data_IF_995552882249
#
_entry.id   IF_995552882249
#
_cell.length_a   1.000
_cell.length_b   1.000
_cell.length_c   1.000
_cell.angle_alpha   90.00
_cell.angle_beta   90.00
_cell.angle_gamma   90.00
#
_symmetry.space_group_name_H-M   'P 1'
#
loop_
_entity.id
_entity.type
_entity.pdbx_description
1 polymer ?
#
# COMPACT_ATOMS: atom_id res chain seq x y z
N UNK A 1 -9.88 -25.60 -1.13
CA UNK A 1 -9.88 -24.65 -2.07
C UNK A 1 -8.33 -24.56 -2.37
N UNK A 2 -8.79 -23.76 -4.11
CA UNK A 2 -7.17 -23.72 -4.76
C UNK A 2 -6.27 -22.57 -4.31
N UNK A 3 -5.20 -23.68 -4.83
CA UNK A 3 -3.95 -22.67 -4.19
C UNK A 3 -3.58 -21.30 -4.74
N UNK A 4 -3.15 -20.50 -3.90
CA UNK A 4 -2.81 -18.86 -4.09
C UNK A 4 -1.22 -18.69 -3.88
N UNK A 5 -0.89 -18.64 -5.57
CA UNK A 5 0.89 -17.93 -5.28
C UNK A 5 0.81 -16.69 -5.98
N UNK A 6 1.97 -15.95 -5.34
CA UNK A 6 2.41 -14.64 -6.03
C UNK A 6 3.72 -15.19 -7.02
N UNK A 7 3.05 -14.94 -8.14
CA UNK A 7 3.95 -14.27 -9.62
C UNK A 7 4.70 -13.46 -10.06
N UNK A 8 4.37 -12.42 -9.56
CA UNK A 8 5.20 -11.21 -9.89
C UNK A 8 4.91 -10.00 -8.55
N UNK A 9 5.79 -8.94 -9.20
CA UNK A 9 5.27 -7.57 -7.95
C UNK A 9 6.30 -6.23 -8.65
N UNK A 10 5.82 -5.69 -8.34
CA UNK A 10 6.03 -3.97 -8.54
C UNK A 10 5.77 -3.25 -7.80
N UNK A 11 7.04 -1.92 -7.31
CA UNK A 11 6.73 -0.99 -6.54
C UNK A 11 7.21 0.06 -6.53
N UNK A 12 6.79 1.46 -6.54
CA UNK A 12 7.32 2.50 -5.98
C UNK A 12 7.82 2.91 -4.62
N UNK A 13 8.77 3.61 -4.19
CA UNK A 13 8.40 3.95 -2.60
C UNK A 13 9.61 4.97 -2.66
N UNK A 14 9.78 5.47 -1.13
CA UNK A 14 10.56 6.65 -1.09
C UNK A 14 12.14 5.80 -1.44
N UNK A 15 12.37 4.84 -1.35
CA UNK A 15 13.25 3.71 -0.87
C UNK A 15 14.11 3.29 -2.41
N UNK A 16 13.19 3.62 -3.52
CA UNK A 16 13.46 2.83 -4.65
C UNK A 16 12.16 3.05 -5.61
N UNK A 17 12.79 3.21 -6.84
CA UNK A 17 11.51 3.51 -8.25
C UNK A 17 11.15 1.82 -8.72
N UNK A 18 11.89 0.96 -8.52
CA UNK A 18 11.48 -0.33 -8.69
C UNK A 18 11.77 -1.41 -7.84
N UNK A 19 11.82 -2.67 -7.86
CA UNK A 19 11.89 -4.22 -7.53
C UNK A 19 13.29 -3.95 -6.41
N UNK A 20 14.09 -4.04 -7.80
CA UNK A 20 15.66 -4.26 -7.59
C UNK A 20 16.78 -2.97 -6.69
N UNK A 21 16.01 -1.79 -6.65
CA UNK A 21 15.96 -0.45 -5.87
C UNK A 21 15.83 -0.47 -4.74
N UNK A 22 14.54 -1.13 -4.69
CA UNK A 22 13.77 -0.84 -3.19
C UNK A 22 14.89 -2.20 -2.70
N UNK A 23 15.12 -3.69 -3.04
CA UNK A 23 15.73 -4.62 -2.74
C UNK A 23 16.92 -4.16 -2.10
N UNK A 24 17.98 -4.00 -3.21
CA UNK A 24 19.10 -2.67 -2.79
C UNK A 24 18.84 -2.15 -1.44
N UNK A 25 18.03 -1.16 -1.93
CA UNK A 25 18.09 -0.34 0.05
C UNK A 25 17.50 -0.96 1.11
N UNK A 26 16.78 -1.80 1.11
CA UNK A 26 16.79 -2.69 2.18
C UNK A 26 18.06 -3.72 2.87
N UNK A 27 18.44 -4.10 1.64
CA UNK A 27 19.72 -4.56 2.11
C UNK A 27 20.74 -3.54 2.85
N UNK A 28 20.97 -2.46 2.44
CA UNK A 28 21.59 -1.96 2.73
C UNK A 28 21.35 -0.70 4.21
N UNK A 29 20.10 -0.60 4.43
CA UNK A 29 19.08 -0.20 5.65
C UNK A 29 19.86 1.50 5.17
N UNK A 30 18.63 1.86 4.04
CA UNK A 30 18.92 2.94 3.21
C UNK A 30 17.36 3.62 3.70
N UNK A 31 17.31 4.92 4.35
CA UNK A 31 16.01 5.62 4.54
C UNK A 31 15.82 6.31 3.39
N UNK A 32 14.89 6.45 3.08
CA UNK A 32 14.48 7.68 2.15
C UNK A 32 13.02 8.25 2.63
N UNK A 33 13.60 8.69 3.96
CA UNK A 33 12.88 9.87 4.59
C UNK A 33 13.42 11.08 4.39
N UNK A 34 13.33 12.67 3.58
CA UNK A 34 13.86 13.65 3.89
C UNK A 34 13.40 14.88 4.58
N UNK A 35 13.59 16.23 4.80
CA UNK A 35 13.48 17.00 4.86
C UNK A 35 12.07 17.64 3.99
N UNK A 36 11.04 17.65 4.38
CA UNK A 36 10.03 18.45 3.87
C UNK A 36 9.72 19.93 3.80
N UNK A 37 10.52 20.50 2.40
CA UNK A 37 10.24 22.32 3.07
C UNK A 37 8.51 22.72 2.42
N UNK A 38 7.66 22.11 2.00
CA UNK A 38 6.62 22.18 1.83
C UNK A 38 5.85 21.98 3.00
N UNK A 39 6.25 20.83 3.78
CA UNK A 39 5.28 20.87 5.20
C UNK A 39 5.89 21.97 6.31
N UNK A 40 7.16 22.32 6.40
CA UNK A 40 7.62 23.58 6.59
C UNK A 40 7.05 24.74 6.64
N UNK A 41 6.65 25.31 5.14
CA UNK A 41 6.77 25.86 4.15
C UNK A 41 5.12 26.67 4.62
N UNK A 42 4.28 25.47 4.98
CA UNK A 42 2.76 25.04 5.42
C UNK A 42 2.47 25.10 6.87
N UNK A 43 3.91 25.33 7.67
CA UNK A 43 3.74 25.08 9.34
C UNK A 43 3.14 24.18 9.95
N UNK A 44 3.48 23.01 9.87
CA UNK A 44 3.19 21.72 9.77
C UNK A 44 4.52 21.81 10.95
N UNK A 45 4.02 21.12 12.19
CA UNK A 45 5.13 20.40 13.18
C UNK A 45 5.82 19.46 12.53
N UNK A 46 5.44 18.25 11.84
CA UNK A 46 6.80 17.16 11.37
C UNK A 46 6.60 17.91 10.23
N UNK A 47 8.34 17.98 9.47
CA UNK A 47 8.70 18.54 8.50
C UNK A 47 9.61 17.65 7.80
N UNK A 48 9.21 16.13 7.67
CA UNK A 48 9.46 14.98 7.28
C UNK A 48 9.14 14.29 6.41
N UNK A 49 9.20 14.03 5.68
CA UNK A 49 8.43 12.55 4.25
C UNK A 49 9.52 12.00 4.09
N UNK A 50 8.43 10.65 3.25
CA UNK A 50 9.42 9.53 2.61
C UNK A 50 8.35 10.13 1.33
N UNK A 51 9.22 10.96 0.63
CA UNK A 51 8.86 11.29 -0.70
C UNK A 51 9.36 10.66 -1.97
N UNK A 52 8.95 10.33 -3.27
CA UNK A 52 9.00 9.77 -3.96
C UNK A 52 9.46 10.75 -5.52
N UNK A 53 11.00 10.88 -5.99
CA UNK A 53 11.74 11.70 -6.28
C UNK A 53 11.35 11.05 -7.93
N UNK A 54 10.11 11.16 -8.60
CA UNK A 54 10.06 11.05 -9.90
C UNK A 54 9.59 12.07 -11.14
N UNK A 55 9.67 11.74 -11.88
CA UNK A 55 8.45 12.65 -12.93
C UNK A 55 7.80 12.05 -14.04
N UNK A 56 6.80 11.83 -13.07
CA UNK A 56 5.31 10.92 -13.48
C UNK A 56 4.86 11.33 -15.35
N UNK A 57 5.34 12.54 -15.40
CA UNK A 57 4.64 13.07 -17.29
C UNK A 57 5.65 12.13 -17.96
N UNK A 58 7.06 11.82 -17.71
CA UNK A 58 7.80 10.84 -18.42
C UNK A 58 7.75 9.46 -18.46
N UNK A 59 6.93 9.26 -17.59
CA UNK A 59 7.01 7.71 -17.25
C UNK A 59 5.33 7.24 -17.41
N UNK A 60 4.46 7.98 -17.28
CA UNK A 60 2.62 7.87 -17.70
C UNK A 60 2.54 8.27 -18.93
N UNK A 61 1.98 7.48 -19.70
CA UNK A 61 1.45 8.63 -21.19
C UNK A 61 0.25 9.45 -20.89
N UNK A 62 0.62 10.90 -21.36
CA UNK A 62 -0.45 11.88 -21.63
C UNK A 62 -1.87 11.64 -21.48
N UNK A 63 -2.28 10.89 -22.16
CA UNK A 63 -3.81 10.07 -22.33
C UNK A 63 -4.31 9.71 -21.32
N UNK A 64 -3.52 8.89 -20.30
CA UNK A 64 -3.86 8.40 -19.14
C UNK A 64 -3.55 8.94 -17.93
N UNK A 65 -2.38 10.04 -18.06
CA UNK A 65 -2.25 10.21 -16.82
C UNK A 65 -3.26 11.58 -16.35
N UNK A 66 -3.83 12.14 -17.55
CA UNK A 66 -5.24 13.49 -17.33
C UNK A 66 -6.25 12.30 -16.07
N UNK A 67 -6.24 11.55 -16.33
CA UNK A 67 -7.20 10.83 -15.67
C UNK A 67 -7.05 10.15 -14.26
N UNK A 68 -5.29 10.47 -14.20
CA UNK A 68 -5.20 9.62 -12.78
C UNK A 68 -4.35 10.59 -11.92
N UNK A 69 -4.50 10.76 -10.92
CA UNK A 69 -3.55 11.42 -9.25
C UNK A 69 -2.29 10.60 -9.47
N UNK A 70 -1.47 11.40 -8.68
CA UNK A 70 -0.07 10.95 -8.40
C UNK A 70 -0.03 9.39 -7.88
N UNK A 71 -0.94 8.78 -6.58
CA UNK A 71 -1.35 7.55 -6.11
C UNK A 71 -1.34 6.83 -7.56
N UNK A 72 -2.56 6.72 -8.15
CA UNK A 72 -3.23 6.09 -9.02
C UNK A 72 -2.25 5.72 -10.10
N UNK A 73 -0.76 7.00 -10.27
CA UNK A 73 -0.09 6.60 -11.21
C UNK A 73 1.11 5.98 -10.75
N UNK A 74 1.43 6.03 -9.68
CA UNK A 74 2.05 5.22 -8.62
C UNK A 74 1.94 3.67 -8.81
N UNK A 75 0.53 3.51 -8.23
CA UNK A 75 0.39 1.95 -8.94
C UNK A 75 0.57 1.67 -10.29
N UNK A 76 0.30 2.39 -11.24
CA UNK A 76 0.02 2.20 -12.98
C UNK A 76 1.35 1.77 -12.96
N UNK A 77 2.42 2.70 -12.71
CA UNK A 77 3.91 1.85 -12.80
C UNK A 77 4.39 0.84 -12.20
N UNK A 78 3.45 0.59 -11.07
CA UNK A 78 3.95 -0.38 -10.28
C UNK A 78 3.49 -1.89 -10.73
N UNK A 79 2.39 -1.79 -10.93
CA UNK A 79 1.70 -2.74 -12.34
C UNK A 79 2.34 -3.20 -13.55
N UNK A 80 2.93 -2.32 -14.17
CA UNK A 80 3.74 -2.34 -15.26
C UNK A 80 4.64 -3.45 -14.90
N UNK A 81 5.43 -3.02 -14.07
CA UNK A 81 6.60 -4.02 -13.28
C UNK A 81 6.18 -4.98 -12.98
N UNK A 82 5.06 -5.29 -12.32
CA UNK A 82 4.39 -6.53 -11.73
C UNK A 82 4.21 -7.53 -12.95
N UNK A 83 3.43 -6.98 -13.85
CA UNK A 83 2.87 -7.57 -15.35
C UNK A 83 4.60 -8.14 -15.98
N UNK A 84 5.61 -7.19 -15.89
CA UNK A 84 7.05 -7.80 -16.44
C UNK A 84 7.70 -8.32 -15.80
N UNK A 85 7.51 -8.72 -14.12
CA UNK A 85 8.25 -9.65 -13.86
C UNK A 85 7.83 -10.48 -13.60
N UNK A 86 6.19 -10.79 -14.09
CA UNK A 86 5.50 -12.26 -14.06
C UNK A 86 5.36 -12.88 -14.68
N UNK A 87 5.94 -12.52 -16.13
CA UNK A 87 6.00 -12.84 -17.43
C UNK A 87 4.48 -13.27 -17.95
N UNK A 88 3.51 -12.38 -17.45
CA UNK A 88 1.82 -12.30 -18.16
C UNK A 88 2.21 -12.24 -19.66
N UNK A 89 1.51 -13.09 -20.81
CA UNK A 89 1.08 -12.34 -21.89
C UNK A 89 0.04 -11.38 -22.20
N UNK A 90 -0.08 -10.59 -23.04
CA UNK A 90 -1.01 -9.52 -22.98
C UNK A 90 -2.71 -10.18 -23.16
N UNK A 91 -2.78 -11.66 -23.54
CA UNK A 91 -4.34 -12.15 -23.92
C UNK A 91 -4.25 -13.01 -22.25
N UNK A 92 -3.57 -13.19 -21.13
CA UNK A 92 -3.45 -13.40 -19.84
C UNK A 92 -3.85 -12.10 -18.54
N UNK A 93 -3.84 -11.05 -19.30
CA UNK A 93 -3.51 -9.68 -18.64
C UNK A 93 -5.17 -9.18 -19.28
N UNK A 94 -5.22 -9.17 -20.45
CA UNK A 94 -6.68 -8.85 -20.83
C UNK A 94 -7.48 -10.36 -20.79
N UNK A 95 -7.87 -10.93 -19.89
CA UNK A 95 -8.97 -11.89 -19.83
C UNK A 95 -9.69 -12.06 -19.19
N UNK A 96 -10.88 -12.42 -19.29
CA UNK A 96 -12.13 -12.35 -18.40
C UNK A 96 -12.04 -13.22 -16.92
N UNK A 97 -10.77 -14.14 -17.09
CA UNK A 97 -10.56 -14.69 -15.71
C UNK A 97 -9.24 -13.87 -15.01
N UNK A 98 -9.15 -12.75 -15.19
CA UNK A 98 -8.07 -11.78 -14.68
C UNK A 98 -8.62 -10.72 -14.30
N UNK A 99 -8.57 -10.40 -12.68
CA UNK A 99 -9.36 -9.28 -11.72
C UNK A 99 -8.26 -8.22 -11.33
N UNK A 100 -8.75 -7.18 -10.80
CA UNK A 100 -8.25 -6.22 -9.82
C UNK A 100 -8.23 -5.46 -9.24
N UNK A 101 -8.02 -5.77 -7.95
CA UNK A 101 -8.18 -5.26 -6.84
C UNK A 101 -6.81 -4.57 -5.93
N UNK A 102 -7.69 -3.13 -6.47
CA UNK A 102 -6.62 -1.95 -5.98
C UNK A 102 -6.93 -0.78 -4.77
N UNK A 103 -6.33 -0.80 -3.90
CA UNK A 103 -6.78 0.23 -2.79
C UNK A 103 -6.14 2.01 -2.76
N UNK A 104 -6.52 2.22 -2.12
CA UNK A 104 -5.94 3.64 -1.35
C UNK A 104 -6.85 3.97 -0.03
N UNK A 105 -5.84 4.29 0.53
CA UNK A 105 -5.83 4.57 2.30
C UNK A 105 -6.68 6.45 2.37
N UNK A 106 -6.36 7.32 1.34
CA UNK A 106 -6.62 8.87 1.26
C UNK A 106 -6.87 9.46 0.50
N UNK A 107 -7.37 8.04 -1.09
CA UNK A 107 -7.86 8.95 -2.15
C UNK A 107 -6.70 9.80 -2.82
N UNK A 108 -7.25 11.07 -3.29
CA UNK A 108 -6.32 12.30 -4.06
C UNK A 108 -6.85 13.40 -3.09
N UNK A 109 -5.89 13.67 -2.36
CA UNK A 109 -5.88 14.96 -1.33
C UNK A 109 -5.79 15.88 -2.17
N UNK A 110 -4.56 15.70 -3.57
CA UNK A 110 -4.46 17.11 -3.94
C UNK A 110 -5.50 17.55 -5.19
N UNK A 111 -6.01 16.10 -5.55
CA UNK A 111 -6.85 16.42 -6.69
C UNK A 111 -8.25 17.31 -6.00
N UNK A 112 -8.52 16.81 -5.23
CA UNK A 112 -9.92 17.46 -3.95
C UNK A 112 -9.14 19.04 -3.82
N UNK A 113 -8.60 19.15 -3.36
CA UNK A 113 -7.92 20.42 -2.60
C UNK A 113 -7.84 21.55 -4.30
N UNK A 114 -7.24 20.91 -5.58
CA UNK A 114 -7.06 22.02 -6.50
C UNK A 114 -8.05 22.14 -7.21
N UNK A 115 -9.63 21.14 -6.97
CA UNK A 115 -10.50 21.12 -7.31
C UNK A 115 -11.51 22.08 -6.83
N UNK A 116 -11.25 22.11 -5.94
CA UNK A 116 -11.88 23.06 -4.28
C UNK A 116 -11.81 24.43 -5.26
N UNK A 117 -10.09 24.98 -4.96
CA UNK A 117 -9.59 26.05 -5.49
C UNK A 117 -9.57 26.73 -6.70
N UNK A 118 -9.90 25.77 -8.14
CA UNK A 118 -9.89 25.99 -9.03
C UNK A 118 -11.68 26.32 -9.18
N UNK A 119 -12.60 26.09 -8.49
CA UNK A 119 -13.85 26.01 -8.47
C UNK A 119 -14.18 27.92 -7.71
N UNK A 120 -13.60 27.99 -6.88
CA UNK A 120 -12.96 29.30 -6.00
C UNK A 120 -13.01 30.32 -6.82
N UNK A 121 -11.77 29.88 -7.47
CA UNK A 121 -11.19 31.41 -7.88
C UNK A 121 -11.64 31.33 -9.68
N UNK A 122 -11.67 30.25 -10.20
CA UNK A 122 -11.90 30.75 -11.54
C UNK A 122 -13.49 29.96 -11.97
N UNK A 123 -14.44 29.48 -11.15
CA UNK A 123 -15.88 29.23 -11.65
C UNK A 123 -16.07 28.32 -12.25
N UNK A 124 -14.84 27.40 -12.40
CA UNK A 124 -15.23 26.02 -12.97
C UNK A 124 -13.76 25.24 -12.91
N UNK A 125 -13.58 23.92 -12.80
CA UNK A 125 -13.16 22.84 -12.50
C UNK A 125 -13.11 22.16 -14.38
N UNK A 126 -11.90 21.15 -13.86
CA UNK A 126 -11.20 20.19 -15.16
C UNK A 126 -12.40 18.97 -15.09
N UNK A 127 -13.01 18.66 -16.57
CA UNK A 127 -14.13 17.12 -16.29
C UNK A 127 -13.50 16.50 -16.05
N UNK A 128 -11.65 16.11 -15.82
CA UNK A 128 -11.38 15.38 -15.69
C UNK A 128 -10.80 14.75 -14.23
N UNK A 129 -11.35 15.65 -13.21
CA UNK A 129 -11.33 15.87 -11.87
C UNK A 129 -12.21 14.13 -10.82
N UNK A 130 -13.12 14.13 -11.82
CA UNK A 130 -13.95 13.71 -11.32
C UNK A 130 -12.82 12.04 -10.82
N UNK A 131 -12.47 11.56 -12.69
CA UNK A 131 -11.87 10.19 -12.35
C UNK A 131 -10.30 10.77 -11.53
N UNK A 132 -9.85 11.83 -10.85
CA UNK A 132 -8.67 12.00 -10.61
C UNK A 132 -8.92 11.56 -8.71
N UNK A 133 -9.99 11.94 -8.48
CA UNK A 133 -10.46 12.33 -7.15
C UNK A 133 -11.50 11.50 -6.37
N UNK A 134 -11.99 10.61 -7.44
CA UNK A 134 -12.71 9.34 -6.72
C UNK A 134 -11.98 7.90 -5.97
N UNK A 135 -12.47 7.63 -5.02
CA UNK A 135 -12.12 6.64 -4.65
C UNK A 135 -11.25 5.56 -5.33
N UNK A 136 -12.75 4.95 -6.21
CA UNK A 136 -12.46 3.89 -7.13
C UNK A 136 -11.63 4.13 -8.43
N UNK A 137 -10.62 5.57 -8.23
CA UNK A 137 -9.80 6.03 -9.29
C UNK A 137 -8.57 4.95 -9.42
N UNK A 138 -8.01 3.83 -8.76
CA UNK A 138 -7.13 2.97 -8.85
C UNK A 138 -7.90 1.65 -9.88
N UNK A 139 -8.97 1.38 -9.18
CA UNK A 139 -9.29 0.05 -9.89
C UNK A 139 -9.86 1.02 -11.24
N UNK A 140 -10.70 1.83 -11.46
CA UNK A 140 -10.73 2.74 -12.53
C UNK A 140 -9.96 2.45 -13.59
N UNK A 141 -8.63 3.43 -13.76
CA UNK A 141 -7.63 3.94 -14.49
C UNK A 141 -7.17 2.65 -14.86
N UNK A 142 -6.68 1.90 -13.94
CA UNK A 142 -6.22 0.54 -13.78
C UNK A 142 -6.53 -0.04 -15.00
N UNK A 143 -7.65 -1.00 -14.79
CA UNK A 143 -8.44 -1.39 -15.11
C UNK A 143 -8.69 -1.57 -17.18
N UNK A 144 -9.00 0.13 -17.13
CA UNK A 144 -8.58 0.75 -18.50
C UNK A 144 -7.43 0.42 -19.44
N UNK A 145 -6.96 1.15 -18.68
CA UNK A 145 -5.10 1.12 -18.84
C UNK A 145 -4.68 -0.04 -19.61
N UNK A 146 -4.86 -1.22 -18.72
CA UNK A 146 -4.15 -3.13 -19.01
C UNK A 146 -5.60 -3.53 -19.41
N UNK A 147 -6.69 -3.13 -19.62
CA UNK A 147 -7.62 -3.70 -20.58
C UNK A 147 -8.05 -5.44 -19.88
N UNK A 148 -8.08 -4.43 -18.06
CA UNK A 148 -8.71 -5.80 -17.33
C UNK A 148 -10.11 -6.18 -17.63
N UNK A 149 -10.41 -7.53 -17.73
CA UNK A 149 -11.89 -8.04 -17.90
C UNK A 149 -12.46 -8.77 -17.17
N UNK A 150 -12.10 -8.94 -15.85
CA UNK A 150 -12.53 -9.85 -14.68
C UNK A 150 -13.22 -9.00 -13.60
N UNK A 151 -13.19 -9.32 -12.51
CA UNK A 151 -13.26 -8.38 -11.39
C UNK A 151 -12.66 -7.48 -11.06
N UNK A 152 -13.33 -6.38 -10.92
CA UNK A 152 -12.06 -4.77 -10.70
C UNK A 152 -13.27 -3.97 -9.51
N UNK A 153 -12.93 -3.39 -8.75
CA UNK A 153 -12.77 -2.45 -7.58
C UNK A 153 -12.03 -2.16 -6.43
N UNK A 154 -12.11 -1.23 -6.21
CA UNK A 154 -11.41 -0.82 -4.95
C UNK A 154 -11.81 -0.77 -3.53
N UNK A 155 -10.82 -0.88 -2.83
CA UNK A 155 -10.94 -1.19 -1.03
C UNK A 155 -10.42 0.03 -0.30
N UNK A 156 -10.45 0.28 0.69
CA UNK A 156 -10.22 1.29 1.09
C UNK A 156 -10.90 0.97 2.79
N UNK A 157 -9.25 0.79 3.87
CA UNK A 157 -9.58 0.66 5.45
C UNK A 157 -8.13 0.83 5.54
N UNK A 158 -7.99 2.12 5.33
CA UNK A 158 -6.78 2.68 6.18
C UNK A 158 -5.36 2.22 5.72
N UNK A 159 -4.42 1.94 6.50
CA UNK A 159 -3.07 1.16 6.52
C UNK A 159 -3.14 -0.09 6.38
N UNK A 160 -4.12 -0.85 6.53
CA UNK A 160 -4.85 -2.42 6.25
C UNK A 160 -5.09 -2.54 4.97
N UNK A 161 -5.14 -1.80 3.83
CA UNK A 161 -6.05 -1.65 2.79
C UNK A 161 -5.80 -2.74 1.48
N UNK A 162 -4.17 -2.31 1.35
CA UNK A 162 -3.62 -3.28 0.35
C UNK A 162 -3.52 -4.49 1.13
N UNK A 163 -3.44 -4.75 2.44
CA UNK A 163 -3.39 -6.30 3.00
C UNK A 163 -4.87 -6.93 2.92
N UNK A 164 -5.92 -6.28 2.89
CA UNK A 164 -7.54 -6.58 2.53
C UNK A 164 -7.40 -6.74 0.89
N UNK A 165 -6.94 -6.00 0.24
CA UNK A 165 -7.37 -6.34 -1.41
C UNK A 165 -6.31 -7.71 -1.91
N UNK A 166 -5.05 -7.35 -1.06
CA UNK A 166 -4.53 -9.17 -1.33
C UNK A 166 -5.59 -10.47 -0.44
N UNK A 167 -5.72 -10.51 0.06
CA UNK A 167 -6.96 -11.03 0.87
C UNK A 167 -7.91 -11.32 0.35
N UNK A 168 -8.54 -9.94 -0.60
CA UNK A 168 -10.01 -10.50 -1.46
C UNK A 168 -9.39 -11.15 -2.34
N UNK A 169 -8.21 -10.77 -3.12
CA UNK A 169 -7.89 -11.54 -4.47
C UNK A 169 -7.54 -13.08 -4.43
N UNK A 170 -7.29 -13.57 -2.79
CA UNK A 170 -7.23 -14.62 -2.87
C UNK A 170 -8.49 -15.45 -2.60
N UNK A 171 -9.04 -14.84 -2.03
CA UNK A 171 -10.32 -15.49 -2.14
C UNK A 171 -11.21 -15.51 -3.04
N UNK A 172 -11.14 -14.95 -3.81
CA UNK A 172 -11.71 -14.50 -5.46
C UNK A 172 -11.00 -15.88 -6.05
N UNK A 173 -9.55 -16.28 -6.27
CA UNK A 173 -9.16 -17.53 -6.73
C UNK A 173 -9.13 -18.70 -5.89
N UNK A 174 -9.74 -18.67 -4.78
CA UNK A 174 -9.97 -19.81 -4.09
C UNK A 174 -11.18 -20.43 -4.53
N UNK A 175 -12.23 -19.43 -4.57
CA UNK A 175 -13.70 -20.02 -5.24
C UNK A 175 -13.99 -19.68 -6.32
N UNK A 176 -12.41 -20.03 -7.32
CA UNK A 176 -12.56 -20.41 -8.57
C UNK A 176 -13.51 -19.42 -9.53
N UNK A 177 -13.38 -17.78 -8.76
CA UNK A 177 -14.09 -16.19 -9.47
C UNK A 177 -12.78 -16.15 -10.48
N UNK A 178 -11.63 -16.12 -9.94
CA UNK A 178 -10.82 -15.61 -11.12
C UNK A 178 -9.70 -16.81 -11.39
N UNK A 179 -8.43 -16.17 -12.47
CA UNK A 179 -7.03 -17.41 -12.08
C UNK A 179 -6.38 -16.38 -11.33
N UNK A 180 -6.15 -15.42 -11.93
CA UNK A 180 -5.26 -14.14 -11.53
C UNK A 180 -6.18 -13.09 -11.46
N UNK A 181 -5.29 -12.29 -9.99
CA UNK A 181 -5.63 -10.90 -9.58
C UNK A 181 -4.30 -10.30 -9.49
N UNK A 182 -4.09 -8.89 -9.92
CA UNK A 182 -3.50 -7.83 -9.64
C UNK A 182 -3.68 -7.40 -8.13
N UNK A 183 -3.05 -7.11 -7.16
CA UNK A 183 -3.54 -6.85 -6.24
C UNK A 183 -2.78 -6.06 -5.05
N UNK A 184 -3.29 -4.95 -4.60
CA UNK A 184 -2.20 -3.74 -3.90
C UNK A 184 -2.87 -2.37 -3.37
N UNK A 185 -2.00 -1.49 -3.87
CA UNK A 185 -2.62 -0.17 -3.72
C UNK A 185 -1.26 0.78 -3.42
N UNK A 186 -1.54 1.90 -3.42
CA UNK A 186 -0.86 3.25 -3.15
C UNK A 186 -1.43 4.78 -3.15
N UNK A 187 -0.93 5.54 -2.44
CA UNK A 187 -1.30 7.19 -1.86
C UNK A 187 -0.13 7.89 -2.45
N UNK A 188 -1.09 9.18 -2.66
CA UNK A 188 0.52 10.21 -2.81
C UNK A 188 0.55 11.22 -1.49
N UNK A 189 1.37 11.45 -1.67
CA UNK A 189 1.92 12.25 -0.48
C UNK A 189 1.65 13.77 -0.58
N UNK A 190 0.81 14.14 0.36
CA UNK A 190 0.25 15.41 0.15
C UNK A 190 -0.32 16.27 1.33
N UNK A 191 0.61 17.64 1.29
CA UNK A 191 0.06 17.99 2.63
C UNK A 191 -1.02 18.46 3.78
N UNK A 192 -2.15 18.23 2.76
CA UNK A 192 -3.33 18.70 3.51
C UNK A 192 -3.75 17.39 4.27
N UNK A 193 -3.84 15.53 3.31
CA UNK A 193 -3.83 14.67 4.48
C UNK A 193 -2.98 14.36 5.75
N UNK A 194 -1.85 14.78 5.95
CA UNK A 194 -0.37 14.94 6.75
C UNK A 194 -0.77 15.63 7.40
N UNK A 195 -1.47 16.98 7.21
CA UNK A 195 -1.86 17.95 8.22
C UNK A 195 -3.26 17.81 9.22
N UNK A 196 -3.98 16.62 8.77
CA UNK A 196 -4.61 16.15 9.51
C UNK A 196 -4.43 14.99 10.66
N UNK A 197 -3.13 14.21 10.27
CA UNK A 197 -2.27 13.36 11.27
C UNK A 197 -1.61 14.32 12.55
N UNK A 198 -1.01 15.29 11.61
CA UNK A 198 0.02 16.02 12.07
C UNK A 198 -1.08 17.25 13.42
N UNK A 199 -2.29 17.25 13.01
CA UNK A 199 -3.48 18.02 14.12
C UNK A 199 -3.64 16.56 15.36
N UNK A 200 -3.71 15.50 14.93
CA UNK A 200 -4.12 14.16 15.45
C UNK A 200 -2.67 14.17 16.31
N UNK A 201 -1.33 14.94 16.36
CA UNK A 201 -0.23 14.83 17.34
C UNK A 201 0.58 13.47 16.97
N UNK A 202 0.50 12.90 15.50
CA UNK A 202 0.48 11.43 15.65
C UNK A 202 1.72 11.36 14.50
N UNK A 203 2.10 11.86 14.07
CA UNK A 203 3.44 12.26 13.09
C UNK A 203 4.82 12.34 14.24
N UNK A 204 5.56 12.02 13.82
CA UNK A 204 7.16 12.56 14.01
C UNK A 204 7.41 13.62 13.82
N UNK A 205 8.12 14.75 15.11
CA UNK A 205 8.27 16.00 15.45
C UNK A 205 9.63 15.99 15.40
N UNK A 206 10.03 15.24 16.18
CA UNK A 206 11.53 15.62 17.17
C UNK A 206 12.95 15.30 15.89
N UNK A 207 12.70 14.73 15.07
CA UNK A 207 13.65 14.64 13.82
C UNK A 207 13.69 15.38 12.82
N UNK A 208 13.04 16.70 12.57
CA UNK A 208 13.03 17.17 11.56
C UNK A 208 14.61 17.56 11.20
N UNK A 209 15.69 17.51 11.88
CA UNK A 209 16.42 17.99 11.55
C UNK A 209 17.71 16.88 10.98
N UNK A 210 16.92 15.79 11.30
CA UNK A 210 17.63 14.30 11.15
C UNK A 210 16.62 13.36 10.50
N UNK A 211 16.03 13.50 9.16
CA UNK A 211 15.06 12.43 8.85
C UNK A 211 15.27 11.48 8.99
N UNK A 212 16.38 10.79 8.42
CA UNK A 212 16.66 9.33 8.10
C UNK A 212 16.41 8.88 9.37
N UNK A 213 15.94 9.49 10.83
CA UNK A 213 15.77 9.21 12.01
C UNK A 213 14.67 9.20 12.58
N UNK A 214 13.59 10.16 11.74
CA UNK A 214 12.23 10.02 11.99
C UNK A 214 11.35 8.76 12.44
N UNK A 215 11.73 7.76 11.37
CA UNK A 215 10.97 6.50 11.54
C UNK A 215 11.65 5.37 12.60
N UNK A 216 11.03 4.94 13.06
CA UNK A 216 12.17 4.11 14.25
C UNK A 216 11.32 3.34 15.37
N UNK A 217 10.68 2.14 14.51
CA UNK A 217 9.55 1.14 15.07
C UNK A 217 10.65 0.76 16.66
N UNK A 218 9.46 0.54 17.44
CA UNK A 218 9.70 -0.41 18.61
C UNK A 218 11.08 0.43 19.38
N UNK A 219 11.56 1.38 19.17
CA UNK A 219 12.73 2.23 19.80
C UNK A 219 11.75 3.47 21.12
N UNK A 220 12.99 3.22 22.02
CA UNK A 220 12.30 3.95 23.33
C UNK A 220 12.53 5.45 23.04
N UNK A 221 12.59 5.77 21.78
CA UNK A 221 13.13 7.95 21.55
C UNK A 221 12.24 8.16 20.52
N UNK A 222 11.29 6.96 19.71
CA UNK A 222 9.86 6.68 18.62
C UNK A 222 9.03 8.16 19.86
N UNK A 223 8.41 8.56 18.18
CA UNK A 223 7.74 9.78 18.72
C UNK A 223 6.36 9.80 17.57
N UNK A 224 6.23 9.24 16.80
CA UNK A 224 5.29 8.80 15.59
C UNK A 224 5.50 8.63 14.44
N UNK A 225 4.65 8.28 12.90
CA UNK A 225 5.41 8.08 12.21
C UNK A 225 5.61 9.63 11.13
N UNK A 226 5.77 8.63 10.05
CA UNK A 226 6.20 9.16 8.94
C UNK A 226 5.01 9.34 8.00
N UNK A 227 4.80 10.17 7.19
CA UNK A 227 4.15 10.12 5.88
C UNK A 227 4.82 10.12 5.14
N UNK A 228 4.35 8.98 3.94
CA UNK A 228 4.74 9.04 2.80
C UNK A 228 3.95 8.74 1.20
N UNK A 229 4.69 8.95 0.11
CA UNK A 229 3.68 8.09 -1.09
C UNK A 229 4.29 6.93 -1.37
N UNK A 230 3.55 6.61 -2.40
CA UNK A 230 4.24 5.18 -2.67
C UNK A 230 3.01 4.25 -3.40
N UNK A 231 3.64 3.48 -4.46
CA UNK A 231 2.32 2.26 -5.10
C UNK A 231 3.33 0.70 -4.93
N UNK A 232 2.24 -0.12 -4.64
CA UNK A 232 3.03 -1.49 -4.47
C UNK A 232 2.11 -2.35 -5.43
N UNK A 233 2.29 -3.33 -5.74
CA UNK A 233 0.59 -4.19 -7.15
C UNK A 233 1.95 -5.45 -7.15
N UNK A 234 1.62 -7.01 -6.57
CA UNK A 234 1.17 -8.47 -6.40
C UNK A 234 0.70 -8.95 -7.58
N UNK A 235 1.27 -10.03 -8.15
CA UNK A 235 -0.06 -10.80 -9.23
C UNK A 235 -0.22 -11.95 -8.52
N UNK A 236 -1.28 -12.07 -7.93
CA UNK A 236 -2.09 -13.60 -7.19
C UNK A 236 -2.53 -14.22 -8.25
N UNK A 237 -1.93 -15.52 -7.97
CA UNK A 237 -2.18 -16.84 -9.41
C UNK A 237 -2.94 -17.64 -8.50
N UNK A 238 -3.71 -18.60 -9.46
CA UNK A 238 -3.96 -20.10 -9.05
C UNK A 238 -2.70 -20.86 -9.40
N UNK A 239 -2.44 -21.68 -8.41
CA UNK A 239 -1.22 -22.56 -8.11
C UNK A 239 -1.13 -23.72 -9.51
N UNK A 240 -1.47 -24.05 -9.90
CA UNK A 240 -1.42 -25.19 -11.14
C UNK A 240 -1.77 -24.23 -12.48
N UNK A 241 -2.43 -22.97 -12.33
CA UNK A 241 -2.22 -22.28 -13.53
C UNK A 241 -1.10 -22.07 -13.87
N UNK A 242 -0.41 -21.48 -12.57
CA UNK A 242 0.98 -20.46 -12.90
C UNK A 242 1.95 -21.85 -12.99
N UNK A 243 1.72 -22.72 -12.22
CA UNK A 243 2.97 -23.72 -12.75
C UNK A 243 2.84 -24.20 -14.42
N UNK A 244 1.38 -24.75 -14.68
CA UNK A 244 0.99 -24.87 -16.22
C UNK A 244 1.49 -23.91 -17.16
N UNK A 245 2.04 -22.41 -16.72
CA UNK A 245 2.83 -21.63 -18.08
C UNK A 245 4.16 -21.82 -17.66
N UNK A 246 4.98 -22.20 -16.24
CA UNK A 246 6.01 -22.48 -15.83
C UNK A 246 6.59 -20.74 -15.40
N UNK A 247 6.13 -20.44 -14.40
CA UNK A 247 5.29 -19.09 -13.95
C UNK A 247 6.66 -19.16 -12.38
N UNK A 248 7.74 -17.91 -12.44
CA UNK A 248 8.53 -17.96 -11.39
C UNK A 248 7.61 -17.41 -10.10
N UNK A 249 7.57 -18.45 -9.22
CA UNK A 249 6.82 -18.50 -8.03
C UNK A 249 7.14 -17.83 -7.21
N UNK A 250 7.00 -16.72 -6.23
CA UNK A 250 7.91 -16.38 -4.97
C UNK A 250 7.61 -16.69 -3.79
N UNK A 251 6.38 -16.65 -3.56
CA UNK A 251 5.19 -17.48 -2.38
C UNK A 251 4.44 -17.69 -2.43
N UNK A 252 3.98 -18.88 -1.36
CA UNK A 252 2.11 -18.99 -1.44
C UNK A 252 1.89 -18.66 -0.37
N UNK A 253 0.33 -17.86 -0.61
CA UNK A 253 -0.46 -17.23 0.45
C UNK A 253 -1.20 -18.38 1.03
N UNK A 254 -0.65 -18.67 2.36
CA UNK A 254 -1.47 -20.10 2.94
C UNK A 254 -2.58 -19.36 3.74
N UNK A 255 -2.52 -18.39 4.41
CA UNK A 255 -3.37 -18.13 5.60
C UNK A 255 -4.08 -16.64 5.25
N UNK A 256 -5.35 -15.89 5.46
CA UNK A 256 -5.41 -14.58 5.69
C UNK A 256 -6.44 -14.25 6.61
N UNK A 257 -6.05 -13.25 7.57
CA UNK A 257 -6.97 -12.34 8.42
C UNK A 257 -7.46 -11.44 8.87
N UNK A 258 -8.47 -11.05 8.97
CA UNK A 258 -9.28 -10.00 9.19
C UNK A 258 -10.14 -9.63 10.20
N UNK A 259 -10.08 -8.70 11.21
CA UNK A 259 -11.05 -8.52 12.45
C UNK A 259 -10.91 -7.01 12.49
N UNK A 260 -12.37 -6.41 12.97
CA UNK A 260 -12.23 -4.92 13.61
C UNK A 260 -12.33 -5.42 15.22
N UNK A 261 -11.50 -4.41 15.38
CA UNK A 261 -11.00 -4.32 17.28
C UNK A 261 -12.21 -3.61 17.71
N UNK A 262 -13.35 -2.69 17.02
CA UNK A 262 -14.13 -2.41 18.01
C UNK A 262 -14.72 -2.00 19.16
N UNK A 263 -13.04 -1.61 19.41
CA UNK A 263 -12.89 -0.71 20.79
C UNK A 263 -12.92 0.39 20.75
N UNK A 264 -12.29 1.45 19.87
CA UNK A 264 -11.77 2.99 19.47
C UNK A 264 -11.59 2.98 18.37
N UNK A 265 -11.88 4.49 18.36
CA UNK A 265 -11.77 4.86 16.89
C UNK A 265 -10.27 5.33 16.65
N UNK A 266 -9.29 5.28 17.76
CA UNK A 266 -8.17 6.12 17.44
C UNK A 266 -6.88 5.02 18.46
N UNK A 267 -7.61 4.56 19.29
CA UNK A 267 -6.85 3.51 20.31
C UNK A 267 -6.71 2.06 20.11
N UNK A 268 -5.79 1.32 19.61
CA UNK A 268 -5.99 -0.22 19.68
C UNK A 268 -6.03 -1.08 21.27
N UNK A 269 -6.98 -1.69 21.20
CA UNK A 269 -7.11 -2.76 21.78
C UNK A 269 -6.14 -3.47 22.24
N UNK A 270 -5.75 -4.15 21.03
CA UNK A 270 -4.57 -5.43 20.68
C UNK A 270 -5.39 -6.73 20.61
N UNK A 271 -6.29 -6.36 21.18
CA UNK A 271 -7.29 -7.99 20.94
C UNK A 271 -7.74 -8.37 19.42
N UNK A 272 -8.07 -7.24 18.52
CA UNK A 272 -8.66 -7.15 17.15
C UNK A 272 -6.96 -8.01 16.48
N UNK A 273 -6.00 -7.22 17.21
CA UNK A 273 -4.71 -7.73 16.28
C UNK A 273 -4.53 -9.54 16.68
N UNK A 274 -4.78 -9.56 18.11
CA UNK A 274 -4.55 -11.60 18.50
C UNK A 274 -5.49 -12.23 17.50
N UNK A 275 -6.77 -12.02 17.44
CA UNK A 275 -7.75 -12.66 16.45
C UNK A 275 -7.62 -12.64 14.91
N UNK A 276 -6.66 -11.32 14.52
CA UNK A 276 -6.02 -11.62 13.06
C UNK A 276 -4.81 -12.60 13.10
N UNK A 277 -4.21 -12.61 13.98
CA UNK A 277 -2.80 -13.29 13.32
C UNK A 277 -3.74 -14.64 13.90
N UNK A 278 -4.41 -15.55 14.92
CA UNK A 278 -5.03 -16.42 14.60
C UNK A 278 -5.40 -16.71 13.87
N UNK A 279 -6.81 -15.58 12.81
CA UNK A 279 -6.89 -16.66 11.55
C UNK A 279 -5.91 -16.83 10.77
N UNK A 280 -5.48 -15.32 10.04
CA UNK A 280 -4.42 -15.95 9.43
C UNK A 280 -3.34 -16.92 9.75
N UNK A 281 -3.06 -18.02 10.76
CA UNK A 281 -2.06 -18.82 10.88
C UNK A 281 -2.68 -20.53 10.90
N UNK A 282 -4.47 -20.22 10.58
CA UNK A 282 -5.22 -21.33 11.04
C UNK A 282 -4.76 -22.83 10.41
N UNK A 283 -3.87 -22.72 8.82
CA UNK A 283 -3.14 -23.38 8.56
C UNK A 283 -1.53 -23.29 8.39
N UNK A 284 -1.11 -23.04 9.44
CA UNK A 284 0.43 -22.56 9.72
C UNK A 284 0.95 -23.19 11.13
N UNK A 285 2.19 -24.34 11.34
CA UNK A 285 2.69 -24.54 12.03
C UNK A 285 3.35 -23.94 12.86
N UNK A 286 3.83 -22.91 11.94
CA UNK A 286 5.01 -21.77 12.96
C UNK A 286 5.02 -21.01 12.06
N UNK A 287 5.57 -19.79 12.45
CA UNK A 287 6.05 -18.28 12.05
C UNK A 287 7.88 -18.33 12.26
N UNK A 288 8.30 -17.65 10.96
CA UNK A 288 9.76 -17.75 11.43
C UNK A 288 10.33 -15.85 11.89
N UNK A 289 9.01 -15.09 11.03
CA UNK A 289 9.27 -14.01 10.83
C UNK A 289 7.86 -13.11 10.75
N UNK A 290 8.19 -11.77 11.62
CA UNK A 290 7.10 -10.98 11.26
C UNK A 290 7.25 -9.77 10.46
N UNK A 291 6.96 -9.08 9.74
CA UNK A 291 6.69 -7.82 9.32
C UNK A 291 5.48 -7.03 9.79
N UNK A 292 6.25 -6.37 11.11
CA UNK A 292 4.67 -6.01 11.68
C UNK A 292 4.15 -4.54 11.49
N UNK A 293 3.26 -3.96 11.61
CA UNK A 293 2.61 -2.61 11.63
C UNK A 293 3.87 -1.75 11.22
N UNK A 294 4.54 -1.53 13.20
CA UNK A 294 5.78 -1.03 13.69
C UNK A 294 5.69 0.60 12.74
N UNK A 295 4.50 0.94 13.18
CA UNK A 295 4.50 2.59 13.11
C UNK A 295 4.94 3.89 13.69
N UNK A 296 6.28 3.43 14.82
CA UNK A 296 6.85 4.71 14.75
C UNK A 296 6.15 5.26 16.43
N UNK A 297 4.75 4.83 16.49
CA UNK A 297 4.15 5.34 17.48
C UNK A 297 3.95 5.35 19.10
N UNK A 298 4.31 5.74 19.97
CA UNK A 298 4.78 5.02 21.24
C UNK A 298 3.50 4.12 21.82
N UNK A 299 2.07 4.71 21.49
CA UNK A 299 1.11 3.47 21.81
C UNK A 299 1.18 2.19 20.69
N UNK A 300 0.94 2.48 20.04
CA UNK A 300 0.86 1.88 19.00
C UNK A 300 1.57 0.02 18.59
N UNK A 301 3.24 0.36 18.56
CA UNK A 301 3.73 -0.12 18.57
C UNK A 301 4.15 -0.90 20.17
N UNK A 302 4.09 -0.50 21.20
CA UNK A 302 3.51 -1.36 22.31
C UNK A 302 2.74 -2.03 22.50
N UNK A 303 1.64 -1.89 22.14
CA UNK A 303 -0.06 -2.96 21.37
C UNK A 303 0.31 -3.73 20.72
N UNK A 304 1.03 -3.60 19.75
CA UNK A 304 1.62 -4.42 18.63
C UNK A 304 2.37 -5.91 19.22
N UNK A 305 3.24 -5.05 19.96
CA UNK A 305 4.05 -6.33 20.62
C UNK A 305 3.58 -6.63 21.52
N UNK A 306 2.46 -6.57 22.38
CA UNK A 306 1.72 -7.15 23.30
C UNK A 306 0.81 -8.40 22.95
N UNK A 307 0.45 -8.21 21.70
CA UNK A 307 -0.55 -8.74 20.73
C UNK A 307 0.34 -9.97 20.26
N UNK A 308 1.51 -9.59 20.29
CA UNK A 308 2.46 -10.73 19.33
C UNK A 308 3.10 -11.57 20.49
N UNK A 309 3.01 -10.99 21.77
CA UNK A 309 3.57 -11.84 22.56
C UNK A 309 2.39 -12.74 23.32
N UNK A 310 1.49 -11.87 23.37
CA UNK A 310 -0.19 -13.10 23.40
C UNK A 310 -0.48 -14.27 22.82
N UNK A 311 0.03 -13.99 21.80
CA UNK A 311 -0.13 -15.42 20.28
C UNK A 311 0.58 -16.22 20.55
N UNK A 312 2.22 -15.58 20.52
CA UNK A 312 3.48 -16.81 20.43
C UNK A 312 4.47 -16.66 22.04
N UNK A 313 3.45 -16.39 22.84
CA UNK A 313 4.31 -16.30 24.14
C UNK A 313 5.81 -16.13 24.30
N UNK A 314 6.45 -17.32 25.12
CA UNK A 314 8.01 -17.37 24.82
C UNK A 314 8.80 -17.28 23.43
N UNK A 315 7.90 -18.28 22.17
CA UNK A 315 8.64 -18.27 20.91
C UNK A 315 8.28 -16.96 20.02
N UNK A 316 8.42 -16.24 20.31
CA UNK A 316 8.54 -15.26 19.52
C UNK A 316 9.23 -15.05 17.93
N UNK A 317 8.73 -15.24 16.96
CA UNK A 317 9.17 -15.04 15.38
C UNK A 317 9.86 -13.80 15.69
N UNK A 318 10.58 -13.38 14.43
CA UNK A 318 11.72 -11.90 14.49
C UNK A 318 10.71 -11.49 13.96
N UNK A 319 10.74 -9.78 14.49
CA UNK A 319 10.02 -8.73 14.21
C UNK A 319 10.99 -8.10 13.42
N UNK A 320 10.08 -7.33 12.51
CA UNK A 320 10.69 -5.36 11.64
C UNK A 320 9.75 -4.74 11.28
#
# INVERSE_FOLDING_TARGET
>A
MRRVVVTGMGILSSIGLNKEQVQKSLKQGDSGITFSQQFADMGLRSQVAGSIDINLDEHVDRKLKRFMGDGTSYNYLAMQEAIEDSGLEENLVSNTRTGLIMGTGGGSPENITFGADSLREKGKVSPFLVTRSMASSNSGCLSTAFKIKGVSYTLSSACATSAHCIGNAAELIQYDKQDIVFAGGGDELHWVLTSFFDGMKALSTHFNDTPEFASRPFDVDRDGFVISGGGGVVVMEEYNHAVARGAHIYAELTGYGATSDGYDMVQPSGEGAVRCMHQAMQNCDSIDYINAHGTSTPVGDLKEVEAIKQVFGENIPKIS
#
